data_IF_177371582721
#
_entry.id   IF_177371582721
#
_cell.length_a   1.000
_cell.length_b   1.000
_cell.length_c   1.000
_cell.angle_alpha   90.00
_cell.angle_beta   90.00
_cell.angle_gamma   90.00
#
_symmetry.space_group_name_H-M   'P 1'
#
loop_
_entity.id
_entity.type
_entity.pdbx_description
1 polymer ?
#
# COMPACT_ATOMS: atom_id res chain seq x y z
N UNK A 1 -25.83 3.74 -26.05
CA UNK A 1 -24.85 3.00 -25.16
C UNK A 1 -24.25 3.89 -24.24
N UNK A 2 -24.93 3.37 -22.52
CA UNK A 2 -24.69 3.99 -21.24
C UNK A 2 -23.67 4.14 -21.00
N UNK A 3 -22.47 4.88 -21.10
CA UNK A 3 -21.04 4.74 -20.32
C UNK A 3 -21.45 4.93 -18.69
N UNK A 4 -21.79 3.95 -18.35
CA UNK A 4 -21.42 4.10 -16.76
C UNK A 4 -20.03 4.81 -16.15
N UNK A 5 -19.90 5.86 -16.37
CA UNK A 5 -18.87 6.60 -15.69
C UNK A 5 -19.23 6.26 -14.10
N UNK A 6 -18.12 5.52 -13.83
CA UNK A 6 -18.07 5.35 -12.14
C UNK A 6 -17.74 5.92 -11.75
N UNK A 7 -18.69 7.11 -10.76
CA UNK A 7 -17.69 8.05 -10.22
C UNK A 7 -16.10 7.44 -9.41
N UNK A 8 -15.41 8.71 -9.60
CA UNK A 8 -13.79 8.51 -9.05
C UNK A 8 -14.06 7.65 -7.67
N UNK A 9 -13.91 6.34 -7.43
CA UNK A 9 -14.06 5.60 -5.84
C UNK A 9 -13.43 6.50 -5.08
N UNK A 10 -13.96 6.81 -3.84
CA UNK A 10 -13.20 7.38 -2.56
C UNK A 10 -12.29 6.37 -2.74
N UNK A 11 -10.74 6.52 -2.14
CA UNK A 11 -9.81 5.23 -2.76
C UNK A 11 -9.98 4.87 -1.38
N UNK A 12 -10.54 3.20 -2.08
CA UNK A 12 -10.81 2.53 -1.23
C UNK A 12 -9.88 1.59 -0.70
N UNK A 13 -9.59 1.36 0.77
CA UNK A 13 -8.46 0.77 1.45
C UNK A 13 -7.94 -0.32 0.54
N UNK A 14 -9.11 -1.41 -0.60
CA UNK A 14 -8.64 -1.96 -1.44
C UNK A 14 -7.47 -1.40 -2.80
N UNK A 15 -7.68 -0.82 -2.89
CA UNK A 15 -7.09 0.17 -4.13
C UNK A 15 -5.71 0.26 -3.49
N UNK A 16 -5.72 1.00 -1.97
CA UNK A 16 -4.53 1.21 -1.29
C UNK A 16 -3.92 -0.02 -1.11
N UNK A 17 -4.39 -1.22 -0.58
CA UNK A 17 -3.98 -2.37 -1.00
C UNK A 17 -2.97 -2.72 -1.59
N UNK A 18 -3.78 -2.99 -2.94
CA UNK A 18 -3.08 -3.10 -4.15
C UNK A 18 -2.12 -2.76 -4.61
N UNK A 19 -2.33 -1.01 -4.43
CA UNK A 19 -0.86 0.08 -5.00
C UNK A 19 0.05 -0.59 -3.71
N UNK A 20 0.14 -0.55 -2.62
CA UNK A 20 0.93 -1.18 -1.88
C UNK A 20 1.52 -1.93 -2.54
N UNK A 21 0.97 -3.34 -2.25
CA UNK A 21 1.68 -4.85 -3.27
C UNK A 21 2.08 -4.38 -4.33
N UNK A 22 1.65 -4.04 -5.35
CA UNK A 22 2.74 -3.20 -6.27
C UNK A 22 3.93 -2.70 -6.12
N UNK A 23 4.12 -1.64 -5.35
CA UNK A 23 5.33 -1.07 -4.79
C UNK A 23 5.96 -1.83 -4.01
N UNK A 24 5.83 -3.04 -3.54
CA UNK A 24 6.39 -3.95 -3.01
C UNK A 24 7.13 -5.43 -3.94
N UNK A 25 6.39 -4.93 -4.70
CA UNK A 25 6.83 -6.20 -5.78
C UNK A 25 7.28 -5.58 -7.19
N UNK A 26 7.49 -4.24 -7.50
CA UNK A 26 8.32 -3.69 -8.48
C UNK A 26 10.04 -4.06 -8.06
N UNK A 27 10.86 -3.52 -9.37
CA UNK A 27 12.13 -3.81 -9.37
C UNK A 27 12.71 -2.46 -8.41
N UNK A 28 12.85 -2.99 -7.43
CA UNK A 28 13.29 -1.96 -6.16
C UNK A 28 11.85 -1.14 -5.33
N UNK A 29 11.80 -1.44 -4.05
CA UNK A 29 10.72 -0.80 -3.58
C UNK A 29 10.24 0.51 -3.88
N UNK A 30 9.62 0.41 -4.44
CA UNK A 30 8.86 2.36 -4.29
C UNK A 30 8.40 3.03 -2.60
N UNK A 31 9.40 3.02 -2.16
CA UNK A 31 9.18 3.25 -0.60
C UNK A 31 8.56 4.43 -0.09
N UNK A 32 9.26 5.42 -1.54
CA UNK A 32 9.03 6.90 -0.81
C UNK A 32 7.04 7.04 -1.63
N UNK A 33 6.58 6.27 -1.95
CA UNK A 33 5.22 5.85 -2.55
C UNK A 33 4.57 5.55 -1.61
N UNK A 34 4.95 4.35 -1.62
CA UNK A 34 4.29 4.04 0.01
C UNK A 34 4.58 4.78 1.22
N UNK A 35 5.59 5.29 1.59
CA UNK A 35 5.07 6.21 2.69
C UNK A 35 4.51 7.09 2.35
N UNK A 36 4.41 8.17 1.19
CA UNK A 36 3.76 9.32 0.54
C UNK A 36 2.14 8.44 0.87
N UNK A 37 1.96 7.54 0.15
CA UNK A 37 0.65 7.39 0.25
C UNK A 37 -0.07 6.83 1.48
N UNK A 38 0.61 6.74 2.47
CA UNK A 38 0.00 6.50 3.97
C UNK A 38 0.29 7.67 4.65
N UNK A 39 0.89 8.28 4.34
CA UNK A 39 0.87 9.77 5.06
C UNK A 39 -0.03 10.78 4.71
N UNK A 40 -0.45 10.12 3.51
CA UNK A 40 -1.59 11.24 3.41
C UNK A 40 -2.92 10.70 3.53
N UNK A 41 -2.82 9.32 5.08
CA UNK A 41 -4.13 8.64 4.88
C UNK A 41 -3.97 8.81 6.65
N UNK A 42 -5.21 8.82 6.98
CA UNK A 42 -5.60 8.81 8.56
C UNK A 42 -5.33 7.52 9.33
N UNK A 43 -5.32 7.25 10.44
CA UNK A 43 -4.56 6.32 11.35
C UNK A 43 -5.39 5.15 11.15
N UNK A 44 -7.12 5.30 11.26
CA UNK A 44 -8.10 4.71 10.91
C UNK A 44 -8.09 3.89 9.47
N UNK A 45 -8.02 5.18 8.77
CA UNK A 45 -7.81 4.05 7.14
C UNK A 45 -6.48 3.34 6.72
N UNK A 46 -5.72 3.75 7.45
CA UNK A 46 -4.65 2.44 7.47
C UNK A 46 -4.97 1.22 8.35
N UNK A 47 -5.71 1.56 9.14
CA UNK A 47 -5.87 0.11 9.91
C UNK A 47 -7.04 -0.81 8.91
N UNK A 48 -7.88 0.24 8.23
CA UNK A 48 -8.79 -0.99 7.18
C UNK A 48 -8.06 -1.45 6.00
N UNK A 49 -6.82 -0.43 5.24
CA UNK A 49 -6.08 -0.93 4.56
C UNK A 49 -5.08 -2.11 5.18
N UNK A 50 -4.43 -1.78 6.08
CA UNK A 50 -3.73 -3.45 6.79
C UNK A 50 -4.84 -4.52 6.69
N UNK A 51 -5.75 -4.60 7.20
CA UNK A 51 -6.80 -5.14 6.93
C UNK A 51 -6.93 -6.09 6.00
N UNK A 52 -7.39 -5.17 4.32
CA UNK A 52 -7.59 -5.56 3.48
C UNK A 52 -6.37 -6.29 2.74
N UNK A 53 -5.39 -5.55 3.14
CA UNK A 53 -3.95 -5.77 2.62
C UNK A 53 -3.90 -7.72 3.36
N UNK A 54 -4.07 -7.65 4.36
CA UNK A 54 -3.81 -8.88 5.00
C UNK A 54 -5.17 -10.17 4.47
N UNK A 55 -5.84 -9.63 4.51
CA UNK A 55 -7.35 -10.40 3.49
C UNK A 55 -6.46 -10.89 2.19
N UNK A 56 -6.18 -9.90 1.72
CA UNK A 56 -5.88 -10.19 0.23
C UNK A 56 -4.86 -10.94 0.03
N UNK A 57 -3.99 -10.76 0.89
CA UNK A 57 -2.56 -11.12 0.10
C UNK A 57 -1.81 -12.09 1.04
N UNK A 58 -2.72 -11.98 2.56
CA UNK A 58 -2.52 -13.53 3.67
C UNK A 58 -0.86 -12.69 4.40
N UNK A 59 -0.81 -11.37 4.14
CA UNK A 59 0.58 -10.95 4.50
C UNK A 59 0.36 -9.73 5.54
N UNK A 60 0.81 -9.11 6.21
CA UNK A 60 0.98 -8.25 7.17
C UNK A 60 1.90 -6.95 6.57
N UNK A 61 1.12 -5.82 5.83
CA UNK A 61 1.71 -4.91 5.69
C UNK A 61 2.70 -4.08 6.60
N UNK A 62 2.47 -3.71 7.97
CA UNK A 62 3.68 -2.84 8.79
C UNK A 62 4.66 -4.76 8.91
N UNK A 63 4.86 -5.62 8.12
CA UNK A 63 6.03 -6.67 8.95
C UNK A 63 6.64 -6.33 7.09
N UNK A 64 5.39 -6.04 5.91
CA UNK A 64 5.89 -5.72 5.09
C UNK A 64 6.94 -4.30 4.72
N UNK A 65 6.36 -3.52 5.26
CA UNK A 65 7.10 -2.16 5.06
C UNK A 65 8.31 -2.27 5.98
N UNK A 66 8.43 -3.20 6.89
CA UNK A 66 9.24 -3.18 7.96
C UNK A 66 10.37 -3.77 7.29
N UNK A 67 10.71 -4.74 6.38
CA UNK A 67 11.32 -5.38 5.73
C UNK A 67 11.74 -4.97 4.48
N UNK A 68 11.42 -4.57 3.80
CA UNK A 68 11.55 -3.33 3.08
C UNK A 68 12.36 -1.86 3.33
N UNK A 69 11.47 -1.31 4.36
CA UNK A 69 12.67 -0.59 5.11
C UNK A 69 14.17 -0.86 5.51
N UNK A 70 14.55 -2.25 5.75
CA UNK A 70 15.40 -2.55 6.87
C UNK A 70 16.33 -3.30 5.67
N UNK A 71 15.60 -3.58 4.94
CA UNK A 71 16.68 -3.73 3.47
C UNK A 71 17.31 -2.49 2.72
N UNK A 72 17.06 -1.39 2.64
CA UNK A 72 17.01 -0.70 1.71
C UNK A 72 18.47 0.68 3.15
N UNK A 73 17.69 0.13 4.40
CA UNK A 73 19.16 0.87 5.10
C UNK A 73 20.23 -0.09 5.39
N UNK A 74 20.25 -1.25 4.73
CA UNK A 74 21.80 -2.08 4.84
C UNK A 74 22.16 -1.87 3.32
N UNK A 75 21.78 -1.53 2.36
CA UNK A 75 21.64 -1.25 1.13
C UNK A 75 23.16 0.40 0.77
N UNK A 76 22.78 1.18 1.97
CA UNK A 76 23.18 2.39 1.66
C UNK A 76 24.46 2.23 2.92
N UNK A 77 24.87 1.23 3.45
CA UNK A 77 26.33 1.25 4.42
C UNK A 77 27.36 0.25 3.36
#
# INVERSE_FOLDING_TARGET
MSTLSVPPLPPSPRDDAMQLHHAFKGLGCDTSAVINLLAHRDATQRAYVQQEYRTMYSEELSKRLASELHGNLEVLL
#
